data_IF_951931652252
#
_entry.id   IF_951931652252
#
_cell.length_a   1.000
_cell.length_b   1.000
_cell.length_c   1.000
_cell.angle_alpha   90.00
_cell.angle_beta   90.00
_cell.angle_gamma   90.00
#
_symmetry.space_group_name_H-M   'P 1'
#
loop_
_entity.id
_entity.type
_entity.pdbx_description
1 polymer ?
#
# COMPACT_ATOMS: atom_id res chain seq x y z
N UNK A 1 26.22 -7.51 -6.89
CA UNK A 1 26.38 -7.97 -7.95
C UNK A 1 24.56 -8.27 -8.07
N UNK A 2 23.67 -7.56 -8.77
CA UNK A 2 22.15 -8.14 -9.11
C UNK A 2 22.03 -9.63 -9.03
N UNK A 3 21.01 -10.05 -8.44
CA UNK A 3 21.08 -11.99 -8.84
C UNK A 3 19.94 -11.97 -9.33
N UNK A 4 20.26 -12.00 -11.01
CA UNK A 4 19.18 -12.25 -11.91
C UNK A 4 18.51 -13.54 -11.79
N UNK A 5 17.45 -14.38 -12.12
CA UNK A 5 17.22 -15.05 -12.37
C UNK A 5 16.32 -15.66 -13.56
N UNK A 6 16.64 -16.27 -14.36
CA UNK A 6 15.38 -16.45 -15.22
C UNK A 6 14.56 -17.73 -14.95
N UNK A 7 13.25 -17.34 -15.40
CA UNK A 7 12.24 -18.11 -14.89
C UNK A 7 11.98 -19.12 -15.90
N UNK A 8 12.17 -20.79 -15.60
CA UNK A 8 12.47 -21.63 -16.10
C UNK A 8 11.24 -22.61 -15.70
N UNK A 9 10.70 -22.24 -14.41
CA UNK A 9 10.03 -23.21 -13.86
C UNK A 9 9.11 -22.26 -13.19
N UNK A 10 7.26 -22.30 -13.85
CA UNK A 10 6.20 -21.59 -13.18
C UNK A 10 5.80 -22.40 -11.95
N UNK A 11 6.11 -23.39 -11.62
CA UNK A 11 5.93 -23.74 -10.01
C UNK A 11 6.50 -23.71 -9.16
N UNK A 12 7.86 -22.78 -9.18
CA UNK A 12 8.83 -22.67 -8.14
C UNK A 12 8.22 -21.92 -7.20
N UNK A 13 8.17 -22.38 -5.56
CA UNK A 13 7.57 -21.66 -4.75
C UNK A 13 7.66 -20.15 -4.41
N UNK A 14 9.02 -19.73 -4.80
CA UNK A 14 9.03 -18.53 -4.77
C UNK A 14 8.59 -17.67 -5.57
N UNK A 15 7.94 -17.88 -6.29
CA UNK A 15 6.82 -17.22 -7.53
C UNK A 15 5.54 -17.19 -7.04
N UNK A 16 4.98 -17.92 -5.66
CA UNK A 16 4.00 -18.33 -5.42
C UNK A 16 3.54 -16.26 -5.23
N UNK A 17 3.91 -15.75 -4.32
CA UNK A 17 3.43 -14.27 -4.11
C UNK A 17 3.48 -13.60 -5.47
N UNK A 18 3.80 -14.03 -6.69
CA UNK A 18 3.23 -13.35 -7.91
C UNK A 18 2.14 -13.65 -8.09
N UNK A 19 1.92 -14.98 -8.43
CA UNK A 19 0.98 -16.02 -9.16
C UNK A 19 0.01 -16.49 -8.70
N UNK A 20 0.47 -17.34 -7.15
CA UNK A 20 -0.56 -18.10 -6.82
C UNK A 20 -1.38 -17.38 -4.56
N UNK A 21 -0.58 -16.95 -4.54
CA UNK A 21 -1.26 -16.26 -3.13
C UNK A 21 -2.16 -15.51 -3.34
N UNK A 22 -3.14 -15.35 -2.56
CA UNK A 22 -4.24 -13.68 -2.86
C UNK A 22 -3.84 -12.62 -1.43
N UNK A 23 -4.07 -11.76 -1.84
CA UNK A 23 -4.50 -10.67 -0.79
C UNK A 23 -4.26 -11.07 0.32
N UNK A 24 -5.25 -12.10 0.91
CA UNK A 24 -5.48 -11.82 2.16
C UNK A 24 -4.41 -13.31 2.83
N UNK A 25 -4.04 -13.94 1.77
CA UNK A 25 -2.98 -14.88 2.61
C UNK A 25 -1.47 -14.01 2.28
N UNK A 26 -1.27 -12.74 1.39
CA UNK A 26 -0.27 -11.57 1.62
C UNK A 26 0.14 -11.28 2.75
N UNK A 27 -1.32 -10.80 3.20
CA UNK A 27 -1.35 -10.20 5.12
C UNK A 27 -0.72 -10.46 5.93
N UNK A 28 -1.11 -12.40 5.61
CA UNK A 28 -0.40 -13.30 6.59
C UNK A 28 -0.91 -13.11 8.04
N UNK A 29 -1.97 -13.17 8.18
CA UNK A 29 -2.60 -12.45 9.61
C UNK A 29 -1.84 -13.42 10.70
N UNK A 30 -2.13 -14.79 10.54
CA UNK A 30 -1.21 -15.38 11.04
C UNK A 30 0.06 -15.30 12.18
N UNK A 31 0.94 -14.79 11.12
CA UNK A 31 2.56 -14.41 11.12
C UNK A 31 2.69 -13.12 10.43
N UNK A 32 2.46 -11.88 11.34
CA UNK A 32 2.07 -10.40 10.45
C UNK A 32 3.59 -10.18 10.40
N UNK A 33 4.32 -10.48 10.82
CA UNK A 33 5.87 -10.45 10.65
C UNK A 33 6.50 -10.89 9.74
N UNK A 34 5.73 -11.58 9.07
CA UNK A 34 6.22 -12.58 7.29
C UNK A 34 5.23 -12.07 5.96
N UNK A 35 4.41 -10.65 6.73
CA UNK A 35 3.17 -10.11 5.85
C UNK A 35 3.80 -9.42 4.34
N UNK A 36 3.33 -9.78 3.37
CA UNK A 36 3.90 -9.15 2.17
C UNK A 36 3.19 -8.05 1.55
N UNK A 37 3.03 -7.46 0.41
CA UNK A 37 2.56 -6.74 -0.46
C UNK A 37 2.86 -6.59 -1.88
N UNK A 38 2.69 -6.28 -2.85
CA UNK A 38 3.16 -6.31 -4.04
C UNK A 38 3.09 -5.00 -4.34
N UNK A 39 3.88 -3.76 -4.79
CA UNK A 39 4.45 -2.69 -5.24
C UNK A 39 4.57 -2.92 -6.97
N UNK A 40 3.65 -2.01 -7.63
CA UNK A 40 3.69 -2.22 -9.07
C UNK A 40 4.41 -1.09 -9.69
N UNK A 41 5.37 -1.23 -10.37
CA UNK A 41 6.03 0.32 -11.59
C UNK A 41 7.44 0.73 -10.38
N UNK A 42 8.13 1.03 -11.16
CA UNK A 42 9.59 1.87 -10.74
C UNK A 42 9.22 3.32 -9.40
N UNK A 43 8.05 3.96 -10.01
CA UNK A 43 7.68 5.13 -9.31
C UNK A 43 7.57 4.56 -7.84
N UNK A 44 6.09 3.80 -7.77
CA UNK A 44 5.20 3.11 -6.56
C UNK A 44 6.73 1.88 -6.09
N UNK A 45 6.93 1.40 -6.15
CA UNK A 45 8.39 0.50 -5.58
C UNK A 45 9.56 1.89 -4.75
N UNK A 46 9.55 2.86 -6.09
CA UNK A 46 10.80 3.64 -5.21
C UNK A 46 9.94 4.79 -3.96
N UNK A 47 8.77 4.91 -4.00
CA UNK A 47 8.58 5.50 -2.87
C UNK A 47 8.12 4.44 -1.81
N UNK A 48 8.10 3.34 -1.85
CA UNK A 48 7.99 2.40 -1.13
C UNK A 48 9.38 2.14 -0.32
N UNK A 49 10.27 1.85 -1.28
CA UNK A 49 11.57 2.25 -0.54
C UNK A 49 12.25 3.01 0.12
N UNK A 50 11.56 4.24 -0.22
CA UNK A 50 11.36 5.76 0.46
C UNK A 50 11.06 5.51 1.64
N UNK A 51 10.07 5.25 1.66
CA UNK A 51 9.37 4.71 3.43
C UNK A 51 9.83 3.90 4.04
N UNK A 52 11.13 3.50 3.42
CA UNK A 52 12.04 2.63 4.39
C UNK A 52 11.06 0.69 3.93
N UNK A 53 10.65 0.21 3.30
CA UNK A 53 9.87 -0.79 2.88
C UNK A 53 10.46 -2.04 2.57
N UNK A 54 11.29 -2.83 3.24
CA UNK A 54 12.16 -4.35 2.92
C UNK A 54 11.73 -5.05 1.44
N UNK A 55 12.49 -5.01 0.38
CA UNK A 55 12.08 -5.49 -0.57
C UNK A 55 12.48 -7.36 -0.58
N UNK A 56 11.37 -7.97 -1.10
CA UNK A 56 11.85 -9.54 -0.33
C UNK A 56 12.14 -9.81 -2.35
N UNK A 57 12.02 -9.61 -3.38
CA UNK A 57 12.28 -9.99 -4.65
C UNK A 57 11.93 -9.11 -5.62
N UNK A 58 11.84 -9.23 -6.87
CA UNK A 58 11.36 -8.23 -8.23
C UNK A 58 11.23 -9.41 -9.40
N UNK A 59 9.99 -9.00 -10.05
CA UNK A 59 9.52 -10.14 -11.34
C UNK A 59 9.63 -8.51 -12.50
N UNK A 60 9.64 -8.92 -13.17
CA UNK A 60 10.45 -8.08 -14.73
C UNK A 60 10.66 -8.71 -16.28
N UNK A 61 10.34 -7.85 -17.04
CA UNK A 61 11.06 -8.36 -18.04
C UNK A 61 12.97 -7.98 -18.28
N UNK A 62 13.56 -9.17 -19.24
CA UNK A 62 15.27 -8.53 -18.86
C UNK A 62 15.23 -7.37 -19.48
N UNK A 63 15.10 -6.79 -20.12
CA UNK A 63 14.87 -5.53 -20.58
C UNK A 63 15.04 -4.34 -19.45
N UNK A 64 14.42 -4.57 -18.38
CA UNK A 64 14.17 -3.51 -17.65
C UNK A 64 15.14 -3.69 -16.72
N UNK A 65 15.86 -4.56 -16.33
CA UNK A 65 17.17 -5.00 -15.02
C UNK A 65 18.04 -3.90 -15.87
N UNK A 66 18.82 -3.53 -16.85
CA UNK A 66 19.60 -2.33 -17.18
C UNK A 66 18.71 -0.82 -17.48
N UNK A 67 17.93 -0.95 -17.71
CA UNK A 67 16.71 0.48 -17.83
C UNK A 67 16.24 1.06 -16.58
N UNK A 68 14.96 1.04 -16.43
CA UNK A 68 14.03 1.24 -15.80
C UNK A 68 14.23 0.69 -14.30
N UNK A 69 14.67 -0.49 -14.31
CA UNK A 69 15.22 -0.98 -12.69
C UNK A 69 16.21 -0.63 -12.18
N UNK A 70 17.49 -0.49 -13.06
CA UNK A 70 18.31 -0.36 -12.61
C UNK A 70 18.82 0.45 -10.70
N UNK A 71 18.24 1.50 -11.25
CA UNK A 71 18.28 2.32 -10.16
C UNK A 71 17.95 1.74 -8.98
N UNK A 72 16.80 0.83 -8.95
CA UNK A 72 15.58 0.73 -8.08
C UNK A 72 16.57 -0.67 -7.31
N UNK A 73 17.36 -1.49 -8.21
CA UNK A 73 18.13 -3.04 -8.16
C UNK A 73 19.28 -2.33 -7.02
N UNK A 74 20.01 -1.36 -7.49
CA UNK A 74 21.77 -1.05 -7.11
C UNK A 74 20.41 -0.62 -5.17
N UNK A 75 19.75 -0.26 -4.91
CA UNK A 75 19.48 0.37 -3.57
C UNK A 75 18.74 -1.51 -3.20
N UNK A 76 18.38 -2.05 -3.85
CA UNK A 76 17.96 -3.55 -2.85
C UNK A 76 19.12 -4.58 -2.96
N UNK A 77 20.29 -4.29 -2.95
CA UNK A 77 21.26 -5.39 -3.13
C UNK A 77 21.01 -6.71 -3.42
N UNK A 78 21.53 -7.77 -3.04
CA UNK A 78 21.51 -9.53 -3.64
C UNK A 78 20.03 -9.64 -3.79
N UNK A 79 19.05 -9.05 -3.49
CA UNK A 79 17.83 -9.73 -3.25
C UNK A 79 17.41 -10.38 -4.44
N UNK A 80 16.60 -11.72 -4.82
CA UNK A 80 16.22 -12.58 -7.01
C UNK A 80 15.68 -11.22 -7.11
N UNK A 81 15.82 -11.39 -8.34
CA UNK A 81 15.23 -10.71 -9.41
C UNK A 81 14.88 -11.43 -10.66
N UNK A 82 13.89 -11.78 -10.52
CA UNK A 82 13.00 -13.10 -11.37
C UNK A 82 12.55 -12.47 -13.11
N UNK A 83 13.25 -12.78 -13.98
CA UNK A 83 12.97 -12.21 -15.25
C UNK A 83 12.42 -13.37 -16.22
N UNK A 84 11.23 -12.50 -17.19
CA UNK A 84 10.77 -13.37 -17.91
C UNK A 84 10.40 -12.75 -19.13
N UNK A 85 9.95 -13.00 -20.74
CA UNK A 85 9.53 -12.60 -21.60
C UNK A 85 8.12 -11.88 -21.23
N UNK A 86 7.54 -10.95 -21.53
CA UNK A 86 6.20 -10.45 -21.42
C UNK A 86 5.31 -11.44 -21.33
N UNK A 87 5.09 -12.40 -22.18
CA UNK A 87 4.10 -13.05 -22.52
C UNK A 87 4.15 -14.11 -21.13
N UNK A 88 5.42 -14.60 -21.23
CA UNK A 88 5.28 -15.38 -19.59
C UNK A 88 5.08 -14.94 -18.53
N UNK A 89 5.41 -13.64 -18.50
CA UNK A 89 4.98 -12.72 -16.93
C UNK A 89 3.33 -12.90 -16.96
N UNK A 90 2.80 -12.64 -18.18
CA UNK A 90 1.48 -12.36 -18.64
C UNK A 90 0.96 -13.60 -17.69
N UNK A 91 0.96 -14.82 -18.43
CA UNK A 91 0.80 -16.42 -17.66
C UNK A 91 0.75 -16.53 -16.28
N UNK A 92 2.45 -15.97 -15.73
CA UNK A 92 2.41 -16.43 -14.29
C UNK A 92 1.66 -15.32 -13.60
N UNK A 93 1.26 -14.46 -14.34
CA UNK A 93 0.52 -13.28 -13.12
C UNK A 93 -0.74 -13.33 -13.21
N UNK A 94 -1.16 -13.64 -14.38
CA UNK A 94 -2.77 -13.59 -14.91
C UNK A 94 -3.31 -12.37 -15.37
N UNK A 95 -2.20 -11.48 -15.27
CA UNK A 95 -2.10 -9.98 -16.47
C UNK A 95 -1.59 -9.44 -16.85
N UNK A 96 -1.69 -8.40 -17.90
CA UNK A 96 -0.57 -7.79 -18.58
C UNK A 96 0.44 -6.92 -17.81
N UNK A 97 1.53 -7.14 -17.60
CA UNK A 97 2.85 -5.96 -16.74
C UNK A 97 2.81 -4.81 -17.75
N UNK A 98 1.64 -4.16 -17.70
CA UNK A 98 1.73 -2.67 -18.34
C UNK A 98 2.67 -1.58 -17.85
N UNK A 99 3.31 -1.85 -16.73
CA UNK A 99 4.73 -0.67 -15.81
C UNK A 99 5.57 -1.61 -15.91
N UNK A 100 5.61 -2.57 -16.20
CA UNK A 100 7.00 -3.00 -16.30
C UNK A 100 7.72 -4.02 -15.38
N UNK A 101 7.19 -3.85 -13.55
CA UNK A 101 8.09 -4.67 -13.38
C UNK A 101 7.14 -4.55 -11.78
N UNK A 102 6.85 -5.79 -11.42
CA UNK A 102 6.55 -5.77 -9.78
C UNK A 102 8.02 -5.75 -8.61
N UNK A 103 7.82 -5.74 -7.64
CA UNK A 103 8.42 -6.11 -6.49
C UNK A 103 7.40 -6.67 -4.96
N UNK A 104 7.47 -7.80 -4.67
CA UNK A 104 7.23 -7.91 -3.55
C UNK A 104 8.34 -7.32 -1.98
N UNK A 105 7.25 -6.83 -1.40
CA UNK A 105 8.35 -6.35 -0.17
C UNK A 105 7.37 -6.54 1.33
N UNK A 106 8.24 -6.70 2.40
CA UNK A 106 7.66 -6.92 3.66
C UNK A 106 6.66 -5.81 4.24
N UNK A 107 5.58 -6.20 4.95
CA UNK A 107 4.79 -5.48 5.53
C UNK A 107 5.68 -4.90 6.89
N UNK A 108 4.99 -3.60 7.04
CA UNK A 108 5.29 -2.99 8.77
C UNK A 108 4.73 -3.64 9.99
N UNK A 109 5.06 -3.04 10.90
CA UNK A 109 4.20 -2.66 12.10
C UNK A 109 3.68 -1.47 12.10
N UNK A 110 2.22 -1.54 12.07
CA UNK A 110 1.50 -0.06 12.26
C UNK A 110 1.55 0.63 13.37
N UNK A 111 1.98 1.61 13.63
CA UNK A 111 1.97 2.55 15.04
C UNK A 111 0.56 2.53 15.42
N UNK A 112 0.56 2.79 16.48
CA UNK A 112 -0.81 3.42 17.45
C UNK A 112 -1.35 4.28 17.27
N UNK A 113 -2.42 4.34 17.28
CA UNK A 113 -3.49 5.44 16.85
C UNK A 113 -3.27 6.90 17.67
N UNK A 114 -2.65 6.79 18.78
CA UNK A 114 -2.72 8.28 19.83
C UNK A 114 -1.35 8.55 19.35
N UNK A 115 -0.01 7.14 18.44
CA UNK A 115 1.28 7.51 18.56
C UNK A 115 1.60 8.20 17.10
N UNK A 116 0.27 8.16 16.38
CA UNK A 116 -0.16 8.62 15.07
C UNK A 116 -0.59 9.90 14.89
N UNK A 117 -1.59 10.14 15.93
CA UNK A 117 -1.70 11.07 15.90
C UNK A 117 -1.39 12.41 16.80
N UNK A 118 -0.62 12.06 17.61
CA UNK A 118 0.23 13.19 18.18
C UNK A 118 0.64 14.35 18.23
N UNK A 119 1.22 14.52 16.50
CA UNK A 119 1.26 15.66 16.22
C UNK A 119 0.72 16.13 14.98
N UNK A 120 -0.45 15.25 14.56
CA UNK A 120 -1.69 15.40 13.26
C UNK A 120 -2.47 16.90 14.01
N UNK A 121 -2.60 17.73 12.84
CA UNK A 121 -3.82 18.52 12.99
C UNK A 121 -4.87 18.12 12.32
N UNK A 122 -4.58 17.18 10.92
CA UNK A 122 -5.70 17.38 10.21
C UNK A 122 -5.82 15.91 10.03
N UNK A 123 -6.71 14.53 10.24
CA UNK A 123 -6.61 13.51 9.88
C UNK A 123 -8.32 13.10 8.91
N UNK A 124 -7.86 11.88 8.46
CA UNK A 124 -9.15 11.48 7.40
C UNK A 124 -8.99 10.44 8.08
N UNK A 125 -10.43 10.31 8.28
CA UNK A 125 -11.03 8.67 8.97
C UNK A 125 -12.13 7.99 7.76
N UNK A 126 -11.56 7.13 7.87
CA UNK A 126 -12.14 6.01 6.75
C UNK A 126 -13.02 5.08 7.55
N UNK A 127 -14.20 5.05 7.00
CA UNK A 127 -15.35 4.08 7.96
C UNK A 127 -15.80 3.27 7.16
N UNK A 128 -15.96 1.90 6.90
CA UNK A 128 -15.91 0.73 6.35
C UNK A 128 -15.58 0.96 4.99
N UNK A 129 -14.85 1.24 4.61
CA UNK A 129 -14.56 1.42 3.20
C UNK A 129 -14.08 0.27 2.43
N UNK A 130 -15.12 -0.79 2.11
CA UNK A 130 -14.60 -2.23 1.59
C UNK A 130 -14.06 -2.10 0.54
N UNK A 131 -14.33 -0.71 -0.65
CA UNK A 131 -13.60 -1.40 -2.03
C UNK A 131 -12.09 -0.59 -1.89
N UNK A 132 -10.56 -1.39 -2.47
CA UNK A 132 -9.64 -1.19 -2.01
C UNK A 132 -9.82 0.20 -3.33
N UNK A 133 -10.28 0.20 -4.45
CA UNK A 133 -10.43 1.10 -5.11
C UNK A 133 -10.64 2.37 -4.64
N UNK A 134 -11.58 3.05 -4.43
CA UNK A 134 -12.00 3.78 -2.97
C UNK A 134 -10.97 3.89 -1.76
N UNK A 135 -10.72 3.26 -1.51
CA UNK A 135 -9.60 3.35 -0.19
C UNK A 135 -8.22 4.08 -1.04
N UNK A 136 -7.80 3.00 -2.04
CA UNK A 136 -6.50 4.31 -2.65
C UNK A 136 -6.93 5.49 -3.46
N UNK A 137 -8.24 5.95 -4.10
CA UNK A 137 -8.62 7.33 -4.42
C UNK A 137 -8.94 7.99 -3.30
N UNK A 138 -8.87 7.65 -2.07
CA UNK A 138 -9.28 8.69 -0.87
C UNK A 138 -7.49 9.01 -0.51
N UNK A 139 -6.77 7.99 -0.24
CA UNK A 139 -5.60 8.07 0.43
C UNK A 139 -4.96 9.03 -0.38
N UNK A 140 -5.16 8.85 -2.57
CA UNK A 140 -4.56 9.84 -2.86
C UNK A 140 -5.23 11.39 -2.73
N UNK A 141 -5.92 11.32 -2.51
CA UNK A 141 -6.77 12.64 -2.35
C UNK A 141 -6.47 13.81 -1.17
N UNK A 142 -6.36 12.59 0.34
CA UNK A 142 -5.52 13.22 0.95
C UNK A 142 -4.38 13.72 1.37
N UNK A 143 -3.01 12.89 0.61
CA UNK A 143 -2.49 13.36 0.49
C UNK A 143 -2.37 14.53 -0.47
N UNK A 144 -2.82 14.79 -1.63
CA UNK A 144 -3.16 15.79 -2.75
C UNK A 144 -3.54 17.22 -1.45
N UNK A 145 -4.46 16.64 -0.30
CA UNK A 145 -4.36 18.22 0.34
C UNK A 145 -3.95 18.04 1.58
N UNK A 146 -2.89 17.05 2.08
CA UNK A 146 -1.82 17.50 2.92
C UNK A 146 -2.66 16.96 3.90
N UNK A 147 -3.74 16.19 4.00
CA UNK A 147 -4.24 15.62 5.68
C UNK A 147 -2.49 14.87 6.01
N UNK A 148 -2.29 14.74 7.58
CA UNK A 148 -1.72 14.61 8.12
C UNK A 148 -1.19 12.57 8.13
N UNK A 149 -2.37 12.65 8.73
CA UNK A 149 -2.49 11.03 8.60
C UNK A 149 -3.90 10.51 8.33
N UNK A 150 -3.91 9.34 8.25
CA UNK A 150 -5.54 8.27 7.68
C UNK A 150 -5.55 7.50 9.03
N UNK A 151 -6.88 7.47 9.77
CA UNK A 151 -7.02 6.22 10.31
C UNK A 151 -8.25 5.11 9.60
N UNK A 152 -8.47 3.88 9.94
CA UNK A 152 -9.42 3.35 9.30
C UNK A 152 -10.17 2.10 10.20
N UNK A 153 -11.36 1.84 9.99
CA UNK A 153 -12.04 1.03 10.96
C UNK A 153 -11.31 -0.25 10.50
N UNK A 154 -11.89 -1.32 10.93
CA UNK A 154 -11.26 -2.49 10.85
C UNK A 154 -11.95 -3.37 9.56
N UNK A 155 -13.08 -2.82 9.27
CA UNK A 155 -13.90 -2.97 8.19
C UNK A 155 -13.57 -2.74 6.82
N UNK A 156 -12.56 -1.56 7.19
CA UNK A 156 -11.95 -1.21 5.14
C UNK A 156 -11.16 -2.34 4.84
N UNK A 157 -11.12 -2.22 3.80
CA UNK A 157 -10.30 -2.80 2.65
C UNK A 157 -8.77 -2.15 3.33
N UNK A 158 -7.50 -3.43 2.64
CA UNK A 158 -6.39 -2.84 3.39
C UNK A 158 -5.78 -2.35 2.01
N UNK A 159 -4.96 -1.05 2.71
CA UNK A 159 -4.33 -0.01 1.62
C UNK A 159 -3.03 -0.53 0.94
N UNK A 160 -2.27 -1.81 1.55
CA UNK A 160 -1.62 -2.25 0.88
C UNK A 160 -2.22 -3.39 0.07
N UNK A 161 -3.32 -3.59 -0.07
CA UNK A 161 -3.51 -4.37 -1.17
C UNK A 161 -3.04 -3.99 -2.69
N UNK A 162 -2.52 -4.48 -3.74
CA UNK A 162 -2.21 -3.73 -5.18
C UNK A 162 -3.29 -3.07 -5.89
N UNK A 163 -4.45 -3.16 -5.49
CA UNK A 163 -5.26 -2.25 -6.64
C UNK A 163 -5.60 -1.09 -5.27
N UNK A 164 -5.25 -0.50 -4.05
CA UNK A 164 -5.37 0.38 -3.53
C UNK A 164 -4.40 1.30 -3.79
N UNK A 165 -2.61 0.05 -3.75
CA UNK A 165 -1.28 0.73 -3.88
C UNK A 165 -1.36 1.13 -5.44
N UNK A 166 -2.23 0.94 -6.55
CA UNK A 166 -2.22 1.37 -7.81
C UNK A 166 -2.89 2.54 -7.67
N UNK A 167 -3.95 2.97 -7.46
CA UNK A 167 -4.98 3.61 -7.59
C UNK A 167 -4.58 4.80 -6.56
N UNK A 168 -3.45 4.77 -5.25
CA UNK A 168 -3.45 6.17 -4.54
C UNK A 168 -2.08 6.07 -5.47
N UNK A 169 -1.49 5.83 -6.53
CA UNK A 169 -0.01 5.76 -6.99
C UNK A 169 0.70 5.98 -6.05
N UNK A 170 0.50 4.89 -5.28
CA UNK A 170 1.72 4.65 -3.68
C UNK A 170 1.95 5.94 -3.03
N UNK A 171 0.51 6.61 -3.14
CA UNK A 171 0.67 7.93 -1.99
C UNK A 171 0.60 6.96 -0.59
N UNK A 172 0.08 5.46 -0.73
CA UNK A 172 -0.38 5.24 0.71
C UNK A 172 1.44 4.74 1.52
N UNK A 173 2.44 5.17 0.53
CA UNK A 173 3.74 4.90 1.10
C UNK A 173 4.06 6.50 1.73
N UNK A 174 3.09 7.46 1.44
CA UNK A 174 3.67 9.04 1.79
C UNK A 174 3.20 9.27 2.94
N UNK A 175 1.95 9.36 2.77
CA UNK A 175 1.18 9.91 4.18
C UNK A 175 0.98 8.05 4.97
N UNK A 176 1.08 8.19 6.80
CA UNK A 176 1.18 7.92 7.75
C UNK A 176 -0.13 7.04 8.10
N UNK A 177 -0.75 6.04 8.07
CA UNK A 177 -2.16 5.41 8.20
C UNK A 177 -1.89 4.74 9.56
N UNK A 178 -2.83 3.92 9.87
CA UNK A 178 -3.29 2.72 10.78
C UNK A 178 -4.58 2.42 10.91
N UNK A 179 -5.15 1.35 11.77
CA UNK A 179 -6.19 0.53 12.18
C UNK A 179 -7.45 1.46 13.61
N UNK A 180 -7.99 1.16 13.72
CA UNK A 180 -8.80 1.83 15.34
C UNK A 180 -8.54 0.30 15.32
N UNK A 181 -8.70 0.22 17.13
CA UNK A 181 -9.08 -1.42 17.35
C UNK A 181 -9.79 -1.54 17.43
N UNK A 182 -10.37 -3.19 16.68
CA UNK A 182 -11.44 -3.55 16.54
C UNK A 182 -12.70 -3.37 17.89
N UNK A 183 -13.99 -2.88 17.25
CA UNK A 183 -15.19 -2.26 18.35
C UNK A 183 -14.77 -1.06 19.59
N UNK A 184 -13.72 -0.73 18.76
CA UNK A 184 -13.29 0.91 19.16
C UNK A 184 -14.46 1.56 19.05
N UNK A 185 -14.82 2.33 20.05
CA UNK A 185 -15.58 3.89 20.30
C UNK A 185 -14.44 4.95 19.49
N UNK A 186 -14.09 4.76 18.20
CA UNK A 186 -13.26 5.67 17.57
C UNK A 186 -13.62 7.10 17.38
N UNK A 187 -15.07 7.19 17.55
CA UNK A 187 -14.98 8.61 17.67
C UNK A 187 -14.70 9.39 19.07
N UNK A 188 -14.96 8.45 20.13
CA UNK A 188 -14.26 9.27 21.81
C UNK A 188 -13.42 9.26 21.83
N UNK A 189 -12.42 8.04 21.08
CA UNK A 189 -11.30 8.13 21.27
C UNK A 189 -10.24 9.38 20.83
N UNK A 190 -10.78 9.56 19.39
CA UNK A 190 -10.67 10.66 18.83
C UNK A 190 -10.91 11.95 19.30
N UNK A 191 -12.00 12.31 20.17
CA UNK A 191 -12.08 13.50 21.12
C UNK A 191 -11.23 13.58 22.19
N UNK A 192 -10.87 12.49 22.79
CA UNK A 192 -9.87 12.04 23.91
C UNK A 192 -8.51 12.85 23.22
N UNK A 193 -8.23 12.48 21.76
CA UNK A 193 -6.86 12.97 21.88
C UNK A 193 -7.20 14.67 20.91
N UNK A 194 -8.41 15.45 21.47
CA UNK A 194 -8.42 16.63 20.78
C UNK A 194 -9.31 17.16 19.52
N UNK A 195 -9.01 16.16 19.00
CA UNK A 195 -10.07 16.52 17.44
C UNK A 195 -11.60 16.46 17.82
N UNK A 196 -11.82 17.39 16.92
CA UNK A 196 -13.27 17.39 16.30
C UNK A 196 -13.35 17.07 14.98
N UNK A 197 -14.23 15.99 15.32
CA UNK A 197 -14.77 15.04 14.35
C UNK A 197 -16.29 15.70 13.45
N UNK A 198 -16.10 15.62 12.25
CA UNK A 198 -16.63 16.28 10.67
C UNK A 198 -17.28 14.91 9.85
N UNK A 199 -18.62 14.63 9.84
CA UNK A 199 -18.76 13.63 8.90
C UNK A 199 -19.26 14.48 7.22
N UNK A 200 -18.44 13.80 6.33
CA UNK A 200 -18.87 14.24 5.14
C UNK A 200 -19.98 13.42 4.80
N UNK A 201 -21.36 14.14 4.73
CA UNK A 201 -22.31 13.68 4.63
C UNK A 201 -23.11 14.54 4.11
N UNK A 202 -24.44 13.91 2.61
CA UNK A 202 -25.29 14.60 2.05
C UNK A 202 -26.71 14.69 2.48
N UNK A 203 -26.67 15.64 3.96
CA UNK A 203 -27.88 16.15 4.80
C UNK A 203 -28.39 17.58 4.10
N UNK A 204 -29.41 18.28 3.85
CA UNK A 204 -29.66 19.50 4.27
C UNK A 204 -29.27 20.32 5.26
N UNK A 205 -28.90 20.02 6.44
CA UNK A 205 -27.95 20.94 7.41
C UNK A 205 -27.40 20.99 7.40
N UNK A 206 -26.44 19.82 6.11
CA UNK A 206 -24.59 20.68 6.11
C UNK A 206 -24.17 21.55 6.16
N UNK A 207 -23.07 21.71 7.15
CA UNK A 207 -22.60 22.87 6.49
C UNK A 207 -21.85 23.33 5.70
N UNK A 208 -21.66 24.34 5.03
CA UNK A 208 -20.17 24.41 3.87
C UNK A 208 -18.48 24.40 4.78
N UNK A 209 -17.79 23.57 3.84
CA UNK A 209 -16.67 23.21 4.40
C UNK A 209 -15.43 25.05 4.85
N UNK A 210 -16.07 26.05 4.60
CA UNK A 210 -15.79 26.99 4.99
C UNK A 210 -16.16 27.81 6.61
N UNK A 211 -17.24 26.61 6.95
CA UNK A 211 -17.80 27.49 7.95
C UNK A 211 -16.86 27.62 9.18
N UNK A 212 -16.93 28.85 10.06
CA UNK A 212 -16.03 28.87 11.06
C UNK A 212 -16.41 28.35 11.98
N UNK A 213 -17.31 27.21 12.41
CA UNK A 213 -17.64 26.42 12.83
C UNK A 213 -16.89 24.74 13.03
N UNK A 214 -16.05 24.88 12.02
CA UNK A 214 -15.55 23.98 11.32
C UNK A 214 -14.12 24.15 11.63
#
# INVERSE_FOLDING_TARGET
MVNVREITDFSAPELDVYARLTENQLVNRAEPEKGMFIAESPLVIGRALDAGYTPVSFLMEPKDVETRGKALLERCGSIPVYVAELDVLTQLTGFHLTRGMLCAMYRKPLPAVEQLCANAKRIAVLEDVMNPTNIGAIIRSAAALHMDALVLTSACSDPLYRRAIRVSMGNVFQIPWTYFPKGADWTNQLHQLGFKTVAMALKEDSLDIYDPRL
#
